data_IF_547434956375
#
_entry.id   IF_547434956375
#
_cell.length_a   1.000
_cell.length_b   1.000
_cell.length_c   1.000
_cell.angle_alpha   90.00
_cell.angle_beta   90.00
_cell.angle_gamma   90.00
#
_symmetry.space_group_name_H-M   'P 1'
#
loop_
_entity.id
_entity.type
_entity.pdbx_description
1 polymer ?
#
# COMPACT_ATOMS: atom_id res chain seq x y z
N UNK A 1 -7.50 9.79 8.03
CA UNK A 1 -6.72 8.80 8.73
C UNK A 1 -5.42 8.22 7.86
N UNK A 2 -4.68 7.77 8.31
CA UNK A 2 -3.00 7.75 6.75
C UNK A 2 -2.94 6.25 6.35
N UNK A 3 -2.57 6.43 4.91
CA UNK A 3 -2.70 5.05 4.39
C UNK A 3 -1.25 5.09 4.20
N UNK A 4 -0.69 4.02 4.19
CA UNK A 4 1.38 3.97 3.61
C UNK A 4 1.11 3.24 2.54
N UNK A 5 2.07 3.72 1.86
CA UNK A 5 2.09 2.75 0.35
C UNK A 5 2.88 1.43 0.69
N UNK A 6 3.66 1.26 1.77
CA UNK A 6 4.87 0.76 2.26
C UNK A 6 4.03 -0.79 2.56
N UNK A 7 2.97 0.04 3.41
CA UNK A 7 1.97 -1.35 3.92
C UNK A 7 1.75 -2.43 2.42
N UNK A 8 1.90 -1.65 1.52
CA UNK A 8 1.42 -2.38 -0.12
C UNK A 8 2.33 -2.68 -1.13
N UNK A 9 3.84 -3.24 -0.14
CA UNK A 9 4.60 -3.93 -0.87
C UNK A 9 3.95 -5.48 -0.86
N UNK A 10 4.51 -6.21 -2.43
CA UNK A 10 4.03 -7.42 -2.83
C UNK A 10 4.24 -8.71 -1.28
N UNK A 11 3.35 -9.56 -1.57
CA UNK A 11 4.02 -11.13 -0.55
C UNK A 11 4.59 -11.65 -1.16
N UNK A 12 6.10 -11.35 -0.27
CA UNK A 12 7.07 -12.13 -1.19
C UNK A 12 7.09 -13.71 -0.04
N UNK A 13 6.37 -14.23 0.77
CA UNK A 13 6.64 -14.94 1.33
C UNK A 13 6.98 -16.26 0.70
N UNK A 14 7.09 -16.87 -0.49
CA UNK A 14 7.44 -17.60 -1.61
C UNK A 14 8.83 -17.82 -1.53
N UNK A 15 9.38 -16.65 -1.43
CA UNK A 15 11.03 -16.47 -1.55
C UNK A 15 11.57 -16.45 -0.29
N UNK A 16 12.64 -17.06 -0.48
CA UNK A 16 13.89 -17.34 0.92
C UNK A 16 14.19 -15.56 1.05
N UNK A 17 14.92 -15.72 2.25
CA UNK A 17 14.88 -14.47 3.17
C UNK A 17 16.25 -13.39 2.12
N UNK A 18 17.27 -14.12 1.59
CA UNK A 18 17.97 -14.33 0.99
C UNK A 18 17.95 -13.58 -0.75
N UNK A 19 16.52 -14.07 -0.80
CA UNK A 19 16.40 -13.60 -2.04
C UNK A 19 15.72 -11.87 -1.57
N UNK A 20 14.48 -12.17 -1.15
CA UNK A 20 13.76 -10.74 -0.61
C UNK A 20 14.87 -9.61 -0.71
N UNK A 21 15.89 -9.66 0.10
CA UNK A 21 17.06 -8.55 0.06
C UNK A 21 17.19 -7.99 -1.19
N UNK A 22 17.29 -9.46 -2.17
CA UNK A 22 17.88 -8.55 -3.67
C UNK A 22 16.77 -7.84 -3.55
N UNK A 23 15.30 -7.63 -3.56
CA UNK A 23 14.38 -6.99 -4.52
C UNK A 23 14.53 -5.01 -4.17
N UNK A 24 14.67 -4.63 -5.29
CA UNK A 24 14.29 -3.30 -5.32
C UNK A 24 13.26 -3.01 -4.65
N UNK A 25 13.40 -2.53 -3.59
CA UNK A 25 11.73 -2.01 -2.67
C UNK A 25 11.24 -0.39 -3.58
N UNK A 26 12.35 0.66 -4.03
CA UNK A 26 12.14 1.68 -4.41
C UNK A 26 11.67 1.64 -5.90
N UNK A 27 11.64 -0.46 -6.52
CA UNK A 27 11.06 0.41 -7.75
C UNK A 27 9.28 0.16 -7.79
N UNK A 28 8.72 0.51 -8.84
CA UNK A 28 6.87 0.18 -8.52
C UNK A 28 6.53 -0.90 -8.45
N UNK A 29 7.06 -1.91 -9.06
CA UNK A 29 6.62 -3.45 -9.19
C UNK A 29 7.11 -3.58 -7.75
N UNK A 30 7.27 -3.12 -6.57
CA UNK A 30 7.47 -4.21 -5.24
C UNK A 30 5.98 -4.05 -4.76
N UNK A 31 5.30 -2.47 -5.17
CA UNK A 31 3.64 -2.73 -4.76
C UNK A 31 3.07 -3.37 -5.52
N UNK A 32 1.66 -3.58 -4.48
CA UNK A 32 0.47 -4.19 -4.69
C UNK A 32 -0.25 -2.59 -4.79
N UNK A 33 -0.24 -2.02 -5.57
CA UNK A 33 -1.08 -0.56 -6.28
C UNK A 33 -2.29 -1.01 -6.50
N UNK A 34 -2.69 -2.24 -7.08
CA UNK A 34 -3.75 -2.84 -7.64
C UNK A 34 -4.39 -3.36 -5.93
N UNK A 35 -3.76 -3.65 -5.51
CA UNK A 35 -4.58 -4.17 -3.67
C UNK A 35 -5.15 -2.87 -3.14
N UNK A 36 -3.89 -1.89 -3.37
CA UNK A 36 -4.05 -0.64 -2.95
C UNK A 36 -5.28 -0.04 -3.30
N UNK A 37 -5.81 0.50 -4.67
CA UNK A 37 -6.43 1.04 -5.58
C UNK A 37 -7.76 0.13 -5.17
N UNK A 38 -7.99 -0.91 -5.06
CA UNK A 38 -9.09 -2.03 -4.55
C UNK A 38 -9.78 -1.10 -3.41
N UNK A 39 -8.70 -1.42 -2.17
CA UNK A 39 -9.53 -1.40 -1.16
C UNK A 39 -9.93 0.12 -0.47
N UNK A 40 -8.90 1.51 -1.20
CA UNK A 40 -9.36 2.79 -1.55
C UNK A 40 -10.57 2.64 -1.77
N UNK A 41 -10.87 2.36 -2.99
CA UNK A 41 -12.54 2.29 -3.79
C UNK A 41 -13.43 1.54 -2.86
N UNK A 42 -13.16 1.03 -1.67
CA UNK A 42 -13.90 0.38 -0.62
C UNK A 42 -14.09 1.20 0.57
N UNK A 43 -13.00 1.78 0.74
CA UNK A 43 -13.76 2.95 1.91
C UNK A 43 -14.13 4.08 1.15
N UNK A 44 -13.80 4.95 -0.07
CA UNK A 44 -14.52 5.44 -0.88
C UNK A 44 -16.15 5.79 -0.72
N UNK A 45 -16.48 3.96 -0.85
CA UNK A 45 -17.76 3.52 -0.88
C UNK A 45 -18.50 3.22 0.41
N UNK A 46 -18.01 3.50 1.53
CA UNK A 46 -18.41 3.57 2.61
C UNK A 46 -17.83 1.95 3.55
N UNK A 47 -17.40 1.44 2.48
CA UNK A 47 -17.21 -0.10 3.25
C UNK A 47 -15.85 0.48 3.82
N UNK A 48 -15.49 -0.77 4.98
CA UNK A 48 -14.11 -0.66 6.12
C UNK A 48 -13.56 -1.94 4.87
N UNK A 49 -11.93 -2.13 5.54
CA UNK A 49 -11.19 -2.32 4.89
C UNK A 49 -10.04 -3.00 5.80
N UNK A 50 -9.68 -4.49 5.61
CA UNK A 50 -8.31 -4.77 6.49
C UNK A 50 -7.16 -4.64 5.41
N UNK A 51 -6.16 -3.35 6.18
CA UNK A 51 -5.00 -3.15 5.44
C UNK A 51 -4.02 -3.36 5.66
N UNK A 52 -2.84 -4.66 5.19
CA UNK A 52 -2.03 -5.25 5.09
C UNK A 52 -0.55 -4.62 6.37
N UNK A 53 -0.24 -5.14 6.67
CA UNK A 53 1.38 -4.60 7.83
C UNK A 53 2.15 -5.22 6.77
N UNK A 54 3.31 -4.19 6.83
CA UNK A 54 5.10 -5.48 6.52
C UNK A 54 5.58 -5.43 7.38
N UNK A 55 6.31 -6.45 7.15
CA UNK A 55 7.07 -6.98 7.99
C UNK A 55 8.17 -6.46 8.06
N UNK A 56 9.44 -5.29 8.21
CA UNK A 56 10.71 -4.75 7.77
C UNK A 56 11.52 -6.23 8.48
N UNK A 57 11.40 -6.63 9.30
CA UNK A 57 12.51 -7.29 10.04
C UNK A 57 12.11 -9.04 8.85
N UNK A 58 10.83 -9.34 7.99
CA UNK A 58 11.14 -10.31 7.61
C UNK A 58 11.04 -10.11 5.99
N UNK A 59 10.92 -8.61 5.47
CA UNK A 59 11.22 -8.57 4.49
C UNK A 59 10.47 -8.97 3.52
N UNK A 60 8.73 -9.11 4.41
CA UNK A 60 7.83 -9.62 3.25
C UNK A 60 5.95 -8.73 4.03
N UNK A 61 5.11 -8.96 3.42
CA UNK A 61 4.07 -9.10 4.04
C UNK A 61 3.71 -9.80 5.10
N UNK A 62 3.51 -9.12 6.39
CA UNK A 62 2.87 -9.80 7.40
C UNK A 62 1.48 -10.51 7.33
N UNK A 63 1.36 -11.45 8.20
CA UNK A 63 -0.05 -12.31 8.05
C UNK A 63 -1.17 -11.34 8.99
N UNK A 64 -0.47 -9.93 9.54
CA UNK A 64 -1.44 -9.26 10.27
C UNK A 64 -1.93 -8.35 9.43
N UNK A 65 -2.77 -7.22 10.00
CA UNK A 65 -4.12 -6.78 9.15
C UNK A 65 -4.09 -5.82 9.94
N UNK A 66 -4.45 -4.28 9.75
CA UNK A 66 -5.26 -3.84 10.67
C UNK A 66 -6.56 -3.17 9.96
N UNK A 67 -7.49 -2.50 10.99
CA UNK A 67 -9.03 -2.11 10.70
C UNK A 67 -8.83 -0.95 10.05
N UNK A 68 -9.18 -0.51 8.55
CA UNK A 68 -9.43 0.66 8.23
C UNK A 68 -10.95 1.21 8.15
N UNK A 69 -11.40 1.74 8.96
CA UNK A 69 -12.89 2.27 8.81
C UNK A 69 -12.75 3.57 7.58
N UNK A 70 -14.11 3.48 7.02
CA UNK A 70 -14.47 4.89 6.31
C UNK A 70 -13.95 5.98 6.68
N UNK A 71 -13.42 7.15 6.08
CA UNK A 71 -13.42 8.43 6.34
C UNK A 71 -13.64 9.26 5.54
N UNK A 72 -14.17 10.87 5.89
CA UNK A 72 -14.15 11.65 5.08
C UNK A 72 -13.35 11.98 4.68
N UNK A 73 -11.75 12.21 4.97
CA UNK A 73 -10.49 12.39 4.63
C UNK A 73 -9.47 11.31 5.47
N UNK A 74 -9.13 10.79 4.09
CA UNK A 74 -7.67 10.37 3.59
C UNK A 74 -6.51 10.70 3.26
N UNK A 75 -4.88 10.81 3.66
CA UNK A 75 -3.95 10.85 3.43
C UNK A 75 -3.77 9.83 3.08
N UNK A 76 -2.77 9.39 1.51
CA UNK A 76 -2.42 8.41 1.06
C UNK A 76 -0.95 9.01 1.04
N UNK A 77 0.31 8.56 1.43
CA UNK A 77 1.77 8.52 1.45
C UNK A 77 2.36 7.65 1.26
N UNK A 78 3.44 8.27 0.34
CA UNK A 78 4.79 7.21 -0.15
C UNK A 78 5.16 7.84 -0.89
N UNK A 79 6.72 7.15 -1.35
CA UNK A 79 7.95 7.73 -2.27
C UNK A 79 7.08 7.76 -3.64
N UNK A 80 6.41 6.39 -3.89
CA UNK A 80 5.85 6.36 -5.24
C UNK A 80 3.89 6.32 -5.51
N UNK A 81 3.26 7.17 -4.53
CA UNK A 81 1.97 6.94 -4.51
C UNK A 81 1.86 8.04 -5.69
N UNK A 82 2.63 8.71 -6.29
CA UNK A 82 1.94 9.41 -7.26
C UNK A 82 2.46 8.76 -8.98
N UNK A 83 3.16 7.82 -8.68
CA UNK A 83 3.34 7.05 -10.12
C UNK A 83 2.48 6.69 -10.93
N UNK A 84 1.04 5.80 -10.26
CA UNK A 84 0.54 4.80 -10.70
C UNK A 84 -0.60 6.32 -11.13
N UNK A 85 -1.14 6.07 -12.58
CA UNK A 85 -2.34 7.20 -12.89
C UNK A 85 -3.97 7.00 -12.42
N UNK A 86 -4.22 5.60 -11.92
CA UNK A 86 -4.74 5.20 -11.64
C UNK A 86 -5.38 5.73 -9.68
N UNK A 87 -4.05 5.23 -9.26
CA UNK A 87 -4.25 6.08 -7.68
C UNK A 87 -4.44 7.97 -7.69
N UNK A 88 -3.18 8.26 -8.97
CA UNK A 88 -3.83 9.72 -8.72
C UNK A 88 -5.38 9.86 -9.22
N UNK A 89 -6.06 9.39 -10.09
CA UNK A 89 -7.53 9.63 -10.34
C UNK A 89 -8.36 9.74 -9.47
N UNK A 90 -7.91 8.93 -7.78
CA UNK A 90 -8.88 8.69 -6.82
C UNK A 90 -8.58 10.37 -6.20
N UNK A 91 -7.28 11.11 -6.31
CA UNK A 91 -6.61 12.01 -5.37
C UNK A 91 -7.67 13.57 -5.49
N UNK A 92 -8.25 13.84 -4.57
CA UNK A 92 -8.56 15.26 -4.82
C UNK A 92 -7.49 16.04 -4.88
N UNK A 93 -6.16 15.97 -4.20
CA UNK A 93 -4.98 16.69 -3.94
C UNK A 93 -3.73 16.21 -3.80
N UNK A 94 -2.76 16.61 -4.46
CA UNK A 94 -1.59 16.01 -5.22
C UNK A 94 -0.40 16.64 -4.43
N UNK A 95 0.27 16.35 -3.30
CA UNK A 95 1.47 17.36 -2.81
C UNK A 95 2.93 16.05 -3.37
N UNK A 96 3.89 16.91 -3.86
CA UNK A 96 5.17 16.80 -3.72
C UNK A 96 6.01 17.83 -3.01
N UNK A 97 7.12 17.04 -2.17
CA UNK A 97 8.04 17.30 -1.13
C UNK A 97 9.68 17.42 -1.99
#
# INVERSE_FOLDING_TARGET
AMIEHDSYYKDQSHLTFEERIKTNYDHPFAFDTDLMIAQIKELLAGRPVDIPTYDYAAHTRSSKTYRQEPQDVFIVEGILVLEDKRLRDLMDIKIFV
#
